data_IF_154456045820
#
_entry.id   IF_154456045820
#
_cell.length_a   1.000
_cell.length_b   1.000
_cell.length_c   1.000
_cell.angle_alpha   90.00
_cell.angle_beta   90.00
_cell.angle_gamma   90.00
#
_symmetry.space_group_name_H-M   'P 1'
#
loop_
_entity.id
_entity.type
_entity.pdbx_description
1 polymer ?
#
# COMPACT_ATOMS: atom_id res chain seq x y z
N UNK A 1 -44.25 23.10 9.83
CA UNK A 1 -43.95 23.40 8.60
C UNK A 1 -42.40 22.01 8.43
N UNK A 2 -42.33 21.71 7.16
CA UNK A 2 -41.14 20.59 7.34
C UNK A 2 -39.95 21.06 6.96
N UNK A 3 -38.91 20.57 7.29
CA UNK A 3 -37.69 20.26 6.22
C UNK A 3 -36.69 19.05 7.16
N UNK A 4 -36.77 17.98 6.92
CA UNK A 4 -36.06 16.71 7.07
C UNK A 4 -35.28 17.10 5.75
N UNK A 5 -33.58 17.36 5.64
CA UNK A 5 -32.54 17.34 4.77
C UNK A 5 -31.82 15.72 4.81
N UNK A 6 -32.42 14.49 4.68
CA UNK A 6 -31.82 13.54 4.86
C UNK A 6 -30.79 13.22 3.64
N UNK A 7 -29.77 12.82 3.91
CA UNK A 7 -28.28 13.41 2.63
C UNK A 7 -27.86 11.35 2.58
N UNK A 8 -28.56 10.97 1.25
CA UNK A 8 -28.43 9.73 0.97
C UNK A 8 -27.15 8.89 0.65
N UNK A 9 -26.55 7.99 1.30
CA UNK A 9 -25.31 7.11 1.33
C UNK A 9 -25.34 6.65 -0.48
N UNK A 10 -25.00 6.62 -1.33
CA UNK A 10 -24.50 5.51 -2.30
C UNK A 10 -23.90 4.38 -2.61
N UNK A 11 -24.12 3.18 -2.76
CA UNK A 11 -23.88 2.38 -2.48
C UNK A 11 -23.02 2.27 -3.91
N UNK A 12 -21.68 2.02 -4.06
CA UNK A 12 -20.66 1.37 -4.90
C UNK A 12 -21.31 0.19 -5.46
N UNK A 13 -21.12 0.43 -7.06
CA UNK A 13 -22.00 -1.01 -7.91
C UNK A 13 -20.68 -1.58 -8.26
N UNK A 14 -20.25 -2.63 -7.53
CA UNK A 14 -19.71 -3.76 -8.35
C UNK A 14 -19.46 -4.13 -9.18
N UNK A 15 -19.23 -4.07 -10.68
CA UNK A 15 -19.28 -4.80 -11.87
C UNK A 15 -18.56 -5.75 -12.20
N UNK A 16 -19.09 -6.74 -11.51
CA UNK A 16 -18.32 -8.51 -11.92
C UNK A 16 -18.40 -8.40 -13.50
N UNK A 17 -17.78 -8.77 -14.59
CA UNK A 17 -18.11 -9.17 -15.66
C UNK A 17 -17.25 -10.82 -15.79
N UNK A 18 -18.09 -11.45 -16.28
CA UNK A 18 -18.10 -12.74 -16.46
C UNK A 18 -18.36 -13.08 -18.40
N UNK A 19 -17.06 -12.85 -18.94
CA UNK A 19 -17.22 -13.44 -19.86
C UNK A 19 -17.72 -15.18 -20.45
N UNK A 20 -18.37 -15.37 -20.81
CA UNK A 20 -18.32 -16.60 -21.45
C UNK A 20 -17.41 -17.27 -22.61
N UNK A 21 -16.64 -18.40 -22.65
CA UNK A 21 -15.98 -19.01 -23.38
C UNK A 21 -17.03 -19.73 -24.25
N UNK A 22 -17.14 -19.14 -25.43
CA UNK A 22 -18.03 -20.14 -26.34
C UNK A 22 -17.06 -21.00 -27.73
N UNK A 23 -16.73 -22.00 -27.56
CA UNK A 23 -16.42 -22.55 -29.06
C UNK A 23 -16.71 -22.43 -29.92
N UNK A 24 -16.03 -21.92 -31.25
CA UNK A 24 -16.39 -21.95 -32.97
C UNK A 24 -15.44 -22.02 -33.41
N UNK A 25 -14.96 -23.31 -33.99
CA UNK A 25 -13.92 -23.19 -35.41
C UNK A 25 -14.73 -22.84 -36.46
N UNK A 26 -13.79 -21.99 -37.40
CA UNK A 26 -13.30 -21.53 -38.75
C UNK A 26 -12.85 -20.92 -39.33
N UNK A 27 -11.56 -21.70 -39.91
CA UNK A 27 -10.81 -20.70 -41.28
C UNK A 27 -11.11 -21.47 -42.08
N UNK A 28 -10.36 -20.93 -43.56
CA UNK A 28 -10.09 -19.26 -43.70
C UNK A 28 -10.71 -18.43 -44.64
N UNK A 29 -10.53 -17.09 -45.44
CA UNK A 29 -10.82 -16.57 -46.11
C UNK A 29 -10.06 -15.61 -46.15
N UNK A 30 -8.44 -15.59 -47.27
CA UNK A 30 -8.02 -14.40 -47.47
C UNK A 30 -8.32 -13.40 -47.78
N UNK A 31 -8.19 -12.16 -47.48
CA UNK A 31 -7.67 -10.69 -48.50
C UNK A 31 -7.12 -9.87 -47.21
N UNK A 32 -5.78 -9.95 -47.23
CA UNK A 32 -5.24 -8.93 -47.18
C UNK A 32 -5.53 -7.59 -47.99
N UNK A 33 -6.13 -6.37 -47.37
CA UNK A 33 -6.66 -5.06 -47.44
C UNK A 33 -5.84 -4.47 -47.12
N UNK A 34 -4.59 -4.30 -48.17
CA UNK A 34 -3.68 -3.37 -47.04
C UNK A 34 -4.37 -1.51 -47.44
N UNK A 35 -4.86 -1.31 -46.45
CA UNK A 35 -5.58 -0.16 -45.94
C UNK A 35 -3.99 0.73 -45.18
N UNK A 36 -2.85 1.14 -46.24
CA UNK A 36 -2.44 1.88 -46.14
C UNK A 36 -2.76 3.92 -45.87
N UNK A 37 -3.05 3.53 -44.37
CA UNK A 37 -3.06 4.33 -43.45
C UNK A 37 -1.73 4.78 -43.28
N UNK A 38 -1.42 5.83 -43.87
CA UNK A 38 -0.30 6.96 -44.00
C UNK A 38 -0.45 7.46 -42.92
N UNK A 39 0.12 6.50 -41.84
CA UNK A 39 0.03 7.66 -40.06
C UNK A 39 1.84 8.76 -40.65
N UNK A 40 1.45 9.55 -41.13
CA UNK A 40 2.42 10.66 -41.07
C UNK A 40 2.52 11.33 -39.88
N UNK A 41 2.93 10.01 -39.23
CA UNK A 41 3.69 10.47 -37.50
C UNK A 41 4.97 10.80 -37.39
N UNK A 42 5.44 12.15 -37.55
CA UNK A 42 6.67 12.71 -36.64
C UNK A 42 8.04 12.08 -36.84
N UNK A 43 8.52 12.85 -37.89
CA UNK A 43 9.91 13.23 -37.75
C UNK A 43 10.39 13.27 -36.87
N UNK A 44 10.07 14.07 -36.14
CA UNK A 44 10.41 14.62 -34.88
C UNK A 44 10.58 13.58 -33.74
N UNK A 45 9.75 12.64 -33.87
CA UNK A 45 9.83 11.17 -32.90
C UNK A 45 10.59 10.33 -33.11
N UNK A 46 11.14 10.01 -34.75
CA UNK A 46 12.14 9.12 -35.06
C UNK A 46 13.08 10.05 -34.88
N UNK A 47 13.65 11.51 -34.93
CA UNK A 47 14.84 12.27 -34.62
C UNK A 47 15.21 11.71 -33.11
N UNK A 48 14.21 12.04 -32.24
CA UNK A 48 14.19 12.05 -30.81
C UNK A 48 14.57 10.60 -30.35
N UNK A 49 14.09 9.27 -31.25
CA UNK A 49 14.33 8.32 -30.70
C UNK A 49 15.70 7.67 -31.43
N UNK A 50 16.26 8.73 -32.26
CA UNK A 50 17.94 8.33 -32.92
C UNK A 50 18.56 9.13 -31.95
N UNK A 51 18.42 9.82 -31.36
CA UNK A 51 19.16 10.95 -30.54
C UNK A 51 18.98 10.21 -29.25
N UNK A 52 18.26 9.63 -28.38
CA UNK A 52 18.20 8.90 -27.49
C UNK A 52 18.70 7.20 -27.43
N UNK A 53 18.86 6.86 -28.76
CA UNK A 53 19.66 5.76 -29.35
C UNK A 53 20.96 5.94 -28.73
N UNK A 54 21.54 7.05 -29.60
CA UNK A 54 22.95 7.30 -29.50
C UNK A 54 23.25 8.15 -27.94
N UNK A 55 22.54 8.13 -27.60
CA UNK A 55 22.46 8.78 -26.11
C UNK A 55 23.03 7.41 -25.23
N UNK A 56 22.24 6.56 -25.77
CA UNK A 56 22.12 5.23 -24.69
C UNK A 56 23.54 4.22 -25.52
N UNK A 57 23.46 4.44 -26.29
CA UNK A 57 24.75 3.57 -26.85
C UNK A 57 26.11 4.24 -26.28
N UNK A 58 26.62 5.94 -26.44
CA UNK A 58 27.74 6.16 -25.29
C UNK A 58 27.88 5.72 -24.07
N UNK A 59 26.48 5.23 -23.37
CA UNK A 59 26.29 5.09 -22.08
C UNK A 59 26.68 3.51 -21.72
N UNK A 60 26.93 2.84 -22.94
CA UNK A 60 26.98 1.41 -23.07
C UNK A 60 28.53 1.26 -22.91
N UNK A 61 29.35 -0.11 -22.75
CA UNK A 61 30.38 -0.57 -22.43
C UNK A 61 31.18 -0.44 -23.96
N UNK A 62 32.03 0.01 -24.29
CA UNK A 62 32.27 -0.24 -25.70
C UNK A 62 32.36 -1.39 -26.15
N UNK A 63 32.20 -2.87 -26.27
CA UNK A 63 31.24 -3.92 -26.97
C UNK A 63 30.27 -4.09 -26.90
N UNK A 64 30.00 -3.16 -26.05
CA UNK A 64 28.30 -3.27 -26.82
C UNK A 64 27.39 -2.63 -27.52
N UNK A 65 28.43 -1.61 -28.00
CA UNK A 65 27.72 -0.76 -29.14
C UNK A 65 27.88 -0.22 -30.20
N UNK A 66 26.95 0.15 -30.89
CA UNK A 66 26.41 -0.33 -32.50
C UNK A 66 26.07 -1.57 -32.97
N UNK A 67 25.54 -2.33 -32.14
CA UNK A 67 24.66 -3.52 -32.24
C UNK A 67 23.36 -3.08 -32.42
N UNK A 68 23.03 -2.56 -33.36
CA UNK A 68 21.46 -2.13 -33.27
C UNK A 68 20.22 -3.47 -33.55
N UNK A 69 20.41 -3.88 -33.76
CA UNK A 69 19.44 -4.99 -34.49
C UNK A 69 19.70 -6.90 -33.86
N UNK A 70 20.77 -6.84 -32.83
CA UNK A 70 20.65 -8.25 -32.11
C UNK A 70 19.83 -7.93 -31.03
N UNK A 71 18.91 -8.37 -30.66
CA UNK A 71 18.18 -8.57 -29.30
C UNK A 71 18.77 -8.42 -27.83
N UNK A 72 19.30 -7.22 -27.68
CA UNK A 72 20.27 -7.67 -26.68
C UNK A 72 19.45 -8.20 -25.06
N UNK A 73 19.76 -9.80 -25.26
CA UNK A 73 19.44 -10.37 -24.48
C UNK A 73 20.42 -10.35 -23.07
N UNK A 74 19.89 -10.93 -22.42
CA UNK A 74 20.37 -9.93 -20.88
C UNK A 74 21.81 -10.85 -20.36
N UNK A 75 21.34 -11.54 -21.11
CA UNK A 75 22.68 -12.87 -21.14
C UNK A 75 23.76 -11.70 -21.92
N UNK A 76 23.81 -11.44 -23.00
CA UNK A 76 25.00 -11.01 -23.54
C UNK A 76 25.54 -9.26 -22.51
N UNK A 77 24.60 -9.09 -21.81
CA UNK A 77 24.59 -7.46 -21.40
C UNK A 77 25.47 -8.36 -20.15
N UNK A 78 24.67 -9.61 -19.29
CA UNK A 78 25.52 -9.98 -18.03
C UNK A 78 26.78 -10.49 -18.34
N UNK A 79 26.98 -11.41 -19.38
CA UNK A 79 28.56 -11.44 -20.06
C UNK A 79 29.17 -10.20 -20.65
N UNK A 80 29.35 -9.55 -20.71
CA UNK A 80 30.07 -8.15 -20.79
C UNK A 80 30.13 -7.50 -19.20
N UNK A 81 29.24 -7.61 -18.63
CA UNK A 81 29.34 -6.81 -16.85
C UNK A 81 30.38 -8.12 -16.17
N UNK A 82 30.09 -9.33 -15.82
CA UNK A 82 30.80 -10.05 -15.56
C UNK A 82 32.37 -10.03 -16.03
N UNK A 83 32.78 -10.04 -17.40
CA UNK A 83 34.03 -10.18 -17.92
C UNK A 83 34.46 -8.58 -17.42
N UNK A 84 33.69 -7.53 -17.28
CA UNK A 84 34.53 -6.28 -16.86
C UNK A 84 34.63 -6.32 -15.21
N UNK A 85 33.64 -6.65 -14.67
CA UNK A 85 33.91 -7.05 -13.34
C UNK A 85 34.98 -8.08 -13.13
N UNK A 86 35.66 -9.06 -13.65
CA UNK A 86 36.83 -9.89 -13.43
C UNK A 86 37.94 -9.12 -14.15
N UNK A 87 37.99 -8.33 -14.66
CA UNK A 87 38.89 -7.33 -15.39
C UNK A 87 39.48 -6.32 -14.22
N UNK A 88 38.42 -5.39 -13.65
CA UNK A 88 38.36 -4.82 -12.33
C UNK A 88 38.78 -5.49 -11.01
N UNK A 89 38.70 -6.62 -10.81
CA UNK A 89 39.02 -7.84 -9.93
C UNK A 89 40.99 -7.57 -9.66
N UNK A 90 41.19 -8.43 -11.19
CA UNK A 90 42.28 -8.62 -11.67
C UNK A 90 43.24 -7.46 -11.31
N UNK A 91 43.29 -6.32 -11.83
CA UNK A 91 43.67 -4.77 -11.89
C UNK A 91 43.77 -4.33 -10.65
N UNK A 92 42.87 -5.11 -9.33
CA UNK A 92 42.64 -4.15 -7.69
C UNK A 92 41.86 -3.12 -8.08
N UNK A 93 41.18 -2.78 -9.07
CA UNK A 93 40.26 -1.25 -8.94
C UNK A 93 39.61 -1.50 -7.90
N UNK A 94 39.00 -2.80 -7.09
CA UNK A 94 37.88 -2.62 -5.71
C UNK A 94 39.31 -2.75 -4.39
N UNK A 95 40.51 -2.31 -4.60
CA UNK A 95 40.88 -2.63 -3.33
C UNK A 95 41.45 -1.07 -2.76
N UNK A 96 41.43 -0.12 -3.86
CA UNK A 96 41.97 1.39 -3.77
C UNK A 96 40.29 1.89 -3.47
N UNK A 97 39.12 1.15 -2.89
CA UNK A 97 37.85 2.07 -2.73
C UNK A 97 38.40 3.39 -1.50
N UNK A 98 37.52 4.27 -2.05
CA UNK A 98 37.62 5.73 -0.85
C UNK A 98 36.87 5.00 -0.30
N UNK A 99 37.61 4.64 1.34
CA UNK A 99 36.60 4.46 2.35
C UNK A 99 36.76 2.97 2.80
N UNK A 100 37.63 2.18 1.86
CA UNK A 100 38.02 0.56 2.33
C UNK A 100 38.54 0.44 3.58
N UNK A 101 37.61 -0.31 4.56
CA UNK A 101 38.22 -0.34 6.15
C UNK A 101 37.68 0.63 6.80
N UNK A 102 36.90 1.53 6.89
CA UNK A 102 36.88 2.72 7.22
C UNK A 102 35.05 2.79 7.60
N UNK A 103 34.68 2.86 9.17
CA UNK A 103 33.70 2.81 9.50
C UNK A 103 32.85 3.81 8.90
N UNK A 104 31.29 3.11 8.32
CA UNK A 104 30.67 3.86 7.87
C UNK A 104 30.18 5.12 8.60
N UNK A 105 30.09 6.33 8.40
CA UNK A 105 29.83 7.64 8.51
C UNK A 105 28.02 7.42 9.08
N UNK A 106 27.46 6.87 9.82
CA UNK A 106 25.80 6.88 9.81
C UNK A 106 25.08 8.73 10.16
N UNK A 107 25.64 9.54 9.99
CA UNK A 107 25.59 10.89 10.46
C UNK A 107 25.23 11.36 9.22
N UNK A 108 25.86 11.35 7.87
CA UNK A 108 24.95 11.63 6.65
C UNK A 108 24.98 11.17 5.96
N UNK A 109 23.37 11.27 5.67
CA UNK A 109 22.80 11.34 4.62
C UNK A 109 22.82 11.11 2.86
N UNK A 110 23.77 10.65 2.20
CA UNK A 110 24.37 10.99 0.93
C UNK A 110 23.08 11.97 -0.08
N UNK A 111 21.99 11.07 0.20
CA UNK A 111 20.78 11.63 -0.78
C UNK A 111 19.56 13.16 -0.38
N UNK A 112 20.19 13.60 0.95
CA UNK A 112 19.36 14.69 1.78
C UNK A 112 19.39 15.50 1.45
N UNK A 113 18.45 16.35 0.72
CA UNK A 113 18.48 17.88 0.71
C UNK A 113 19.77 18.32 2.04
N UNK A 114 20.65 19.48 1.81
CA UNK A 114 21.88 20.02 2.63
C UNK A 114 21.18 20.66 3.53
N UNK A 115 19.66 21.52 3.69
CA UNK A 115 18.90 22.46 4.75
C UNK A 115 18.47 20.96 5.50
N UNK A 116 17.74 20.32 4.81
CA UNK A 116 17.23 19.07 5.29
C UNK A 116 17.81 18.39 6.57
N UNK A 117 19.49 17.85 5.54
CA UNK A 117 20.11 17.39 6.11
C UNK A 117 20.62 18.06 8.15
N UNK A 118 20.92 19.07 7.80
CA UNK A 118 21.18 20.13 8.65
C UNK A 118 20.09 20.55 9.66
N UNK A 119 18.85 20.52 9.70
CA UNK A 119 17.72 20.39 10.47
C UNK A 119 17.77 19.27 10.89
N UNK A 120 17.93 17.86 10.52
CA UNK A 120 17.88 16.95 11.39
C UNK A 120 19.37 16.49 11.91
N UNK A 121 20.24 16.63 11.56
CA UNK A 121 21.47 17.64 12.61
C UNK A 121 21.41 17.78 13.61
N UNK A 122 20.46 18.72 13.74
CA UNK A 122 20.39 20.15 14.80
C UNK A 122 19.47 19.07 15.82
N UNK A 123 18.05 18.52 15.22
CA UNK A 123 17.34 17.79 15.81
C UNK A 123 17.90 16.57 16.76
N UNK A 124 18.38 15.61 16.16
CA UNK A 124 19.32 14.71 16.58
C UNK A 124 20.49 15.19 17.56
N UNK A 125 20.94 16.37 17.62
CA UNK A 125 21.86 16.54 18.67
C UNK A 125 21.36 17.06 20.12
N UNK A 126 20.16 17.77 19.80
CA UNK A 126 19.14 18.14 20.87
C UNK A 126 18.17 16.95 21.33
N UNK A 127 18.51 15.81 20.66
CA UNK A 127 17.77 14.57 21.15
C UNK A 127 16.41 14.51 20.55
N UNK A 128 15.66 15.80 20.10
CA UNK A 128 14.45 15.92 19.31
C UNK A 128 13.85 15.03 18.23
N UNK A 129 13.38 14.05 18.19
CA UNK A 129 12.81 13.83 17.01
C UNK A 129 12.13 14.80 15.65
N UNK A 130 11.93 14.59 14.45
CA UNK A 130 11.01 15.32 13.55
C UNK A 130 10.00 15.46 13.83
N UNK A 131 9.15 16.44 13.41
CA UNK A 131 7.58 16.56 13.54
C UNK A 131 7.03 15.00 13.14
N UNK A 132 7.25 14.78 11.46
CA UNK A 132 6.82 13.93 11.28
C UNK A 132 6.66 12.45 11.75
N UNK A 133 7.73 12.05 12.66
CA UNK A 133 8.13 10.59 13.91
C UNK A 133 7.55 11.06 14.83
N UNK A 134 7.06 11.92 15.36
CA UNK A 134 6.07 13.02 16.51
C UNK A 134 4.68 12.60 16.10
N UNK A 135 4.56 13.36 15.18
CA UNK A 135 3.24 12.69 14.62
C UNK A 135 2.85 11.02 14.48
N UNK A 136 3.67 10.77 13.94
CA UNK A 136 3.21 9.30 13.88
C UNK A 136 3.27 8.48 14.98
N UNK A 137 3.79 8.86 16.22
CA UNK A 137 3.74 8.30 17.84
C UNK A 137 2.79 8.86 18.06
N UNK A 138 2.04 9.99 17.80
CA UNK A 138 0.52 10.62 18.38
C UNK A 138 -0.64 10.15 17.50
N UNK A 139 -0.27 9.34 16.47
CA UNK A 139 -1.10 9.06 15.79
C UNK A 139 -1.60 7.64 16.01
N UNK A 140 -0.73 6.89 16.43
CA UNK A 140 -0.47 4.81 17.12
C UNK A 140 -1.15 5.44 18.24
N UNK A 141 -0.75 6.04 19.50
CA UNK A 141 -1.41 6.54 20.71
C UNK A 141 -2.94 6.35 20.49
N UNK A 142 -3.28 7.65 19.62
CA UNK A 142 -4.31 7.94 19.58
C UNK A 142 -5.34 6.46 18.97
N UNK A 143 -4.95 5.65 18.03
CA UNK A 143 -5.36 4.87 17.54
C UNK A 143 -5.42 3.16 18.49
N UNK A 144 -4.18 3.72 19.15
CA UNK A 144 -4.62 2.64 20.45
C UNK A 144 -5.40 2.83 21.70
N UNK A 145 -5.85 3.99 21.86
CA UNK A 145 -7.28 4.22 22.84
C UNK A 145 -8.47 4.35 22.45
N UNK A 146 -8.72 4.06 20.59
CA UNK A 146 -9.98 4.31 20.42
C UNK A 146 -9.86 2.65 20.10
N UNK A 147 -9.35 2.36 19.84
CA UNK A 147 -9.20 0.40 20.16
C UNK A 147 -9.71 -0.10 21.45
N UNK A 148 -9.25 0.36 22.54
CA UNK A 148 -9.29 -0.04 23.43
C UNK A 148 -11.01 0.68 23.76
N UNK A 149 -11.25 1.89 23.82
CA UNK A 149 -12.31 2.14 23.75
C UNK A 149 -13.99 1.32 22.92
N UNK A 150 -13.03 1.20 21.85
CA UNK A 150 -14.28 0.30 20.66
C UNK A 150 -14.60 -1.12 21.25
N UNK A 151 -13.13 -1.30 21.88
CA UNK A 151 -13.49 -3.31 22.32
C UNK A 151 -13.97 -2.74 23.92
N UNK A 152 -14.11 -2.38 24.58
CA UNK A 152 -15.08 -1.75 25.56
C UNK A 152 -16.33 -1.32 25.44
N UNK A 153 -16.92 -0.89 24.73
CA UNK A 153 -18.38 -0.40 23.87
C UNK A 153 -18.58 -1.80 23.20
N UNK A 154 -17.35 -2.70 22.71
CA UNK A 154 -18.51 -3.75 22.03
C UNK A 154 -18.75 -4.77 23.28
N UNK A 155 -18.04 -5.43 23.96
CA UNK A 155 -18.51 -5.94 25.32
C UNK A 155 -19.02 -5.71 26.01
N UNK A 156 -19.29 -4.33 26.07
CA UNK A 156 -20.60 -3.60 26.83
C UNK A 156 -22.18 -4.24 25.66
N UNK A 157 -22.25 -3.92 24.64
CA UNK A 157 -23.33 -4.49 23.61
C UNK A 157 -23.13 -6.24 23.59
N UNK A 158 -22.22 -6.98 23.63
CA UNK A 158 -22.94 -8.15 23.97
C UNK A 158 -23.18 -8.24 25.16
N UNK A 159 -22.71 -7.81 26.01
CA UNK A 159 -23.18 -8.36 27.50
C UNK A 159 -24.79 -7.78 27.55
N UNK A 160 -24.99 -6.49 26.94
CA UNK A 160 -26.22 -6.00 26.45
C UNK A 160 -27.55 -7.02 26.17
N UNK A 161 -26.56 -7.77 24.69
CA UNK A 161 -27.63 -8.54 24.18
C UNK A 161 -28.06 -9.74 24.67
N UNK A 162 -27.10 -10.31 25.85
CA UNK A 162 -27.24 -11.31 26.92
C UNK A 162 -28.25 -11.12 27.95
N UNK A 163 -28.24 -9.42 28.43
CA UNK A 163 -29.13 -9.06 29.49
C UNK A 163 -30.37 -9.26 29.03
N UNK A 164 -30.59 -8.79 27.54
CA UNK A 164 -32.30 -8.89 26.51
C UNK A 164 -32.73 -10.04 26.60
N UNK A 165 -32.01 -11.42 26.11
CA UNK A 165 -32.14 -12.88 26.45
C UNK A 165 -33.10 -13.32 27.93
N UNK A 166 -31.99 -13.35 28.78
CA UNK A 166 -32.65 -13.13 29.65
C UNK A 166 -33.57 -12.10 30.79
N UNK A 167 -34.00 -11.38 29.81
CA UNK A 167 -35.01 -10.41 30.38
C UNK A 167 -36.13 -10.95 30.09
N UNK A 168 -36.02 -11.58 28.39
CA UNK A 168 -37.46 -12.08 28.03
C UNK A 168 -37.64 -13.01 27.96
N UNK A 169 -36.44 -14.19 28.87
CA UNK A 169 -36.87 -15.75 29.56
C UNK A 169 -37.94 -15.17 30.83
N UNK A 170 -37.43 -14.24 31.79
CA UNK A 170 -38.14 -13.95 33.04
C UNK A 170 -39.61 -13.58 32.69
N UNK A 171 -39.31 -12.41 31.34
CA UNK A 171 -40.87 -12.25 31.33
C UNK A 171 -41.97 -13.09 30.58
N UNK A 172 -41.31 -14.55 29.98
CA UNK A 172 -41.91 -15.75 29.62
C UNK A 172 -42.07 -16.42 30.66
N UNK A 173 -41.80 -16.71 31.55
CA UNK A 173 -41.97 -17.79 32.95
C UNK A 173 -42.81 -16.48 33.57
N UNK A 174 -42.98 -15.30 33.76
CA UNK A 174 -44.01 -14.72 34.56
C UNK A 174 -45.13 -14.72 33.93
N UNK A 175 -45.47 -14.90 32.81
CA UNK A 175 -46.62 -15.16 32.07
C UNK A 175 -47.00 -16.87 32.04
N UNK A 176 -46.63 -17.43 32.60
CA UNK A 176 -46.45 -19.08 32.31
C UNK A 176 -47.31 -19.18 33.77
N UNK A 177 -46.68 -18.52 34.94
CA UNK A 177 -47.04 -19.03 36.21
C UNK A 177 -47.85 -18.10 36.79
N UNK A 178 -49.32 -18.81 37.67
CA UNK A 178 -50.19 -18.36 38.25
C UNK A 178 -50.01 -17.03 38.93
N UNK A 179 -50.26 -16.28 39.07
CA UNK A 179 -50.49 -14.41 40.31
C UNK A 179 -50.07 -15.25 41.50
N UNK A 180 -49.21 -14.33 42.09
CA UNK A 180 -48.67 -15.32 43.65
C UNK A 180 -47.26 -15.91 43.32
N UNK A 181 -46.55 -16.15 42.36
CA UNK A 181 -45.43 -16.99 42.40
C UNK A 181 -44.70 -16.21 40.89
N UNK A 182 -45.21 -15.39 40.53
CA UNK A 182 -44.16 -14.51 39.82
C UNK A 182 -42.65 -13.76 40.48
N UNK A 183 -41.82 -13.82 39.87
CA UNK A 183 -40.75 -13.30 40.14
C UNK A 183 -40.57 -12.01 39.93
N UNK A 184 -40.51 -11.59 41.71
CA UNK A 184 -40.53 -10.56 41.73
C UNK A 184 -38.90 -10.05 42.34
N UNK A 185 -38.07 -9.72 41.66
CA UNK A 185 -36.62 -10.00 41.69
C UNK A 185 -35.39 -9.31 40.45
N UNK A 186 -35.92 -8.97 39.89
CA UNK A 186 -34.52 -8.64 38.61
C UNK A 186 -35.31 -7.25 38.98
N UNK A 187 -34.65 -6.08 40.15
CA UNK A 187 -35.01 -4.65 39.67
C UNK A 187 -33.96 -4.44 39.13
N UNK A 188 -33.98 -4.25 38.04
CA UNK A 188 -32.47 -3.43 36.59
C UNK A 188 -32.17 -2.52 36.87
N UNK A 189 -32.95 -1.71 37.66
CA UNK A 189 -32.47 -0.33 38.13
C UNK A 189 -31.84 -0.62 38.83
N UNK A 190 -31.88 -1.14 40.15
CA UNK A 190 -30.80 -1.52 40.99
C UNK A 190 -28.89 -2.52 40.55
N UNK A 191 -29.54 -2.95 39.48
CA UNK A 191 -28.10 -3.74 38.61
C UNK A 191 -27.51 -3.16 38.18
N UNK A 192 -28.35 -2.33 37.30
CA UNK A 192 -27.66 -1.26 36.33
C UNK A 192 -26.60 0.12 37.55
N UNK A 193 -27.48 0.47 38.67
CA UNK A 193 -26.77 1.48 39.27
C UNK A 193 -25.45 1.15 40.01
N UNK A 194 -25.62 -0.75 40.17
CA UNK A 194 -24.35 -1.12 40.80
C UNK A 194 -22.78 -1.27 39.68
N UNK A 195 -23.35 -1.32 38.32
CA UNK A 195 -22.59 -0.98 37.36
C UNK A 195 -21.74 0.38 37.09
N UNK A 196 -22.39 1.32 37.37
CA UNK A 196 -22.13 2.65 37.28
C UNK A 196 -21.16 3.04 38.63
N UNK A 197 -21.18 2.55 39.44
CA UNK A 197 -20.34 2.54 40.44
C UNK A 197 -18.75 1.87 40.57
#
# INVERSE_FOLDING_TARGET
MATRLARALSPYSVKRSTAEISSGVSRPRSRWASSSSSKKMNNTSDRLSGVIDAVNERNLPPELRGQRNSVRSETDIQGVVEQRIWHSMEEGQLENLPGKGKPVNLNTNPPADPEENTLYRILSKNGCAPEWVQLNKDIRTQVSEWRLALNRAWDIKRGMGRLVGVVAEAVAYNLIVRFGRQMSGLNWEKEVARLEE
#
